data_IF_760462473732
#
_entry.id   IF_760462473732
#
_cell.length_a   1.000
_cell.length_b   1.000
_cell.length_c   1.000
_cell.angle_alpha   90.00
_cell.angle_beta   90.00
_cell.angle_gamma   90.00
#
_symmetry.space_group_name_H-M   'P 1'
#
loop_
_entity.id
_entity.type
_entity.pdbx_description
1 polymer ?
#
# COMPACT_ATOMS: atom_id res chain seq x y z
N UNK A 1 43.76 -7.99 46.57
CA UNK A 1 43.47 -8.19 44.37
C UNK A 1 43.10 -9.10 44.04
N UNK A 2 42.89 -10.29 44.32
CA UNK A 2 42.10 -10.99 44.24
C UNK A 2 40.69 -10.96 43.88
N UNK A 3 39.97 -10.26 44.99
CA UNK A 3 38.56 -9.60 45.31
C UNK A 3 37.99 -9.24 44.49
N UNK A 4 39.42 -7.69 44.23
CA UNK A 4 38.96 -6.66 43.32
C UNK A 4 39.15 -7.09 41.90
N UNK A 5 39.53 -7.97 41.52
CA UNK A 5 40.01 -8.81 39.96
C UNK A 5 38.18 -9.59 40.04
N UNK A 6 37.94 -10.11 40.61
CA UNK A 6 36.51 -10.84 40.99
C UNK A 6 35.40 -9.91 40.33
N UNK A 7 35.61 -8.72 40.98
CA UNK A 7 34.66 -7.54 41.18
C UNK A 7 34.48 -6.95 40.05
N UNK A 8 35.71 -6.75 39.30
CA UNK A 8 35.57 -6.55 37.90
C UNK A 8 35.51 -7.24 37.24
N UNK A 9 35.66 -8.76 36.79
CA UNK A 9 34.83 -9.43 35.87
C UNK A 9 33.42 -9.84 35.88
N UNK A 10 33.05 -9.59 37.09
CA UNK A 10 31.17 -9.63 37.90
C UNK A 10 30.84 -8.28 36.79
N UNK A 11 31.51 -7.02 37.29
CA UNK A 11 31.10 -6.04 36.39
C UNK A 11 30.83 -5.82 35.27
N UNK A 12 32.10 -6.67 34.61
CA UNK A 12 32.26 -6.07 33.24
C UNK A 12 30.95 -7.54 32.59
N UNK A 13 31.09 -8.71 33.02
CA UNK A 13 29.81 -9.74 32.64
C UNK A 13 28.58 -9.15 32.59
N UNK A 14 28.14 -8.08 33.63
CA UNK A 14 26.89 -7.47 33.63
C UNK A 14 26.77 -6.15 32.35
N UNK A 15 28.08 -5.61 32.60
CA UNK A 15 27.79 -4.50 31.20
C UNK A 15 27.66 -5.74 29.93
N UNK A 16 28.08 -6.78 29.54
CA UNK A 16 28.37 -7.31 28.44
C UNK A 16 26.64 -7.79 28.13
N UNK A 17 26.47 -8.28 28.78
CA UNK A 17 24.84 -9.02 28.97
C UNK A 17 24.18 -8.46 28.96
N UNK A 18 23.96 -7.06 29.49
CA UNK A 18 23.08 -5.65 29.55
C UNK A 18 23.08 -5.27 27.90
N UNK A 19 24.09 -5.22 27.66
CA UNK A 19 24.46 -5.27 25.91
C UNK A 19 23.70 -5.29 25.02
N UNK A 20 24.24 -7.21 25.64
CA UNK A 20 23.47 -8.23 24.08
C UNK A 20 22.00 -7.78 24.19
N UNK A 21 21.30 -8.07 25.74
CA UNK A 21 19.97 -7.88 25.92
C UNK A 21 19.46 -6.79 25.15
N UNK A 22 20.16 -5.16 25.04
CA UNK A 22 19.45 -3.90 24.53
C UNK A 22 19.55 -4.63 23.14
N UNK A 23 20.89 -4.73 22.57
CA UNK A 23 21.28 -5.23 21.31
C UNK A 23 19.86 -6.33 20.66
N UNK A 24 19.52 -7.70 21.18
CA UNK A 24 18.42 -8.56 21.05
C UNK A 24 17.38 -7.80 21.13
N UNK A 25 16.92 -7.12 21.94
CA UNK A 25 15.20 -6.46 22.15
C UNK A 25 15.27 -5.50 20.89
N UNK A 26 16.42 -4.57 20.44
CA UNK A 26 16.20 -3.82 19.72
C UNK A 26 16.03 -4.10 18.03
N UNK A 27 16.93 -5.26 17.46
CA UNK A 27 16.50 -6.02 16.40
C UNK A 27 15.40 -6.48 16.15
N UNK A 28 14.46 -7.35 17.26
CA UNK A 28 13.37 -7.11 17.39
C UNK A 28 12.19 -6.69 17.10
N UNK A 29 11.88 -5.76 17.80
CA UNK A 29 11.34 -4.29 17.28
C UNK A 29 11.49 -3.84 15.99
N UNK A 30 12.58 -4.13 15.09
CA UNK A 30 12.75 -3.51 14.46
C UNK A 30 12.40 -4.65 13.24
N UNK A 31 12.11 -5.91 13.50
CA UNK A 31 11.39 -7.24 12.28
C UNK A 31 10.24 -7.02 13.18
N UNK A 32 9.09 -6.58 13.57
CA UNK A 32 8.17 -6.49 14.01
C UNK A 32 7.71 -5.52 13.50
N UNK A 33 7.77 -4.57 13.30
CA UNK A 33 7.66 -3.15 12.52
C UNK A 33 8.12 -2.79 11.15
N UNK A 34 8.72 -3.79 10.85
CA UNK A 34 8.88 -4.06 9.50
C UNK A 34 7.63 -4.46 8.51
N UNK A 35 6.74 -3.17 8.23
CA UNK A 35 5.27 -3.61 7.54
C UNK A 35 6.04 -3.18 6.64
N UNK A 36 5.74 -3.82 5.27
CA UNK A 36 5.97 -3.73 3.67
C UNK A 36 5.04 -2.67 3.08
N UNK A 37 3.73 -1.91 3.90
CA UNK A 37 3.43 -0.49 3.40
C UNK A 37 4.80 0.23 3.36
N UNK A 38 5.90 0.78 3.37
CA UNK A 38 6.79 1.51 3.25
C UNK A 38 8.05 0.93 2.11
N UNK A 39 7.83 -0.28 1.41
CA UNK A 39 8.46 -1.01 0.35
C UNK A 39 7.43 -0.48 -0.80
N UNK A 40 8.07 0.59 -1.76
CA UNK A 40 7.79 1.19 -2.72
C UNK A 40 7.25 0.14 -3.96
N UNK A 41 8.80 -0.37 -4.17
CA UNK A 41 8.58 -1.55 -4.94
C UNK A 41 7.61 -2.87 -4.71
N UNK A 42 6.90 -3.36 -3.62
CA UNK A 42 6.21 -4.69 -3.52
C UNK A 42 5.07 -4.01 -3.41
N UNK A 43 4.63 -2.74 -2.93
CA UNK A 43 3.43 -1.78 -2.95
C UNK A 43 3.20 -1.99 -4.24
N UNK A 44 3.89 -1.41 -5.52
CA UNK A 44 3.43 -1.24 -6.64
C UNK A 44 3.50 -2.45 -7.24
N UNK A 45 4.30 -3.78 -7.14
CA UNK A 45 3.76 -4.92 -7.34
C UNK A 45 2.51 -5.45 -7.32
N UNK A 46 1.90 -5.23 -5.77
CA UNK A 46 0.63 -5.72 -5.43
C UNK A 46 0.17 -4.89 -6.28
N UNK A 47 -0.44 -3.78 -6.25
CA UNK A 47 -1.39 -2.57 -7.17
C UNK A 47 -1.10 -3.04 -8.64
N UNK A 48 -0.35 -3.35 -9.10
CA UNK A 48 -0.54 -3.78 -10.43
C UNK A 48 -1.38 -4.94 -10.86
N UNK A 49 -0.82 -6.22 -10.09
CA UNK A 49 -1.37 -6.80 -10.04
C UNK A 49 -3.36 -6.70 -9.57
N UNK A 50 -3.16 -6.15 -8.94
CA UNK A 50 -4.99 -6.02 -8.26
C UNK A 50 -5.53 -5.40 -9.60
N UNK A 51 -4.67 -4.54 -10.28
CA UNK A 51 -5.30 -3.64 -11.63
C UNK A 51 -5.58 -4.77 -12.77
N UNK A 52 -4.50 -5.68 -12.94
CA UNK A 52 -4.88 -6.85 -13.93
C UNK A 52 -5.90 -8.00 -13.46
N UNK A 53 -6.17 -7.91 -12.00
CA UNK A 53 -7.32 -8.87 -11.80
C UNK A 53 -8.65 -7.95 -12.10
N UNK A 54 -8.59 -7.03 -11.87
CA UNK A 54 -10.02 -6.16 -11.39
C UNK A 54 -10.05 -5.84 -13.26
N UNK A 55 -9.13 -5.71 -14.21
CA UNK A 55 -9.45 -5.55 -15.47
C UNK A 55 -9.99 -6.88 -16.29
N UNK A 56 -9.33 -8.16 -15.60
CA UNK A 56 -9.96 -9.50 -16.01
C UNK A 56 -11.07 -9.81 -15.93
N UNK A 57 -11.72 -9.30 -14.34
CA UNK A 57 -12.82 -9.87 -14.13
C UNK A 57 -13.91 -8.96 -14.63
N UNK A 58 -13.60 -6.91 -14.96
CA UNK A 58 -14.26 -6.41 -16.05
C UNK A 58 -14.85 -6.62 -17.40
N UNK A 59 -13.64 -7.39 -17.83
CA UNK A 59 -13.46 -8.13 -19.56
C UNK A 59 -14.16 -9.04 -19.02
N UNK A 60 -14.52 -10.07 -18.72
CA UNK A 60 -15.17 -11.43 -18.25
C UNK A 60 -16.37 -11.39 -18.33
N UNK A 61 -16.89 -9.96 -17.39
CA UNK A 61 -18.53 -9.65 -17.31
C UNK A 61 -18.37 -8.96 -18.13
N UNK A 62 -17.98 -7.84 -19.03
CA UNK A 62 -18.41 -6.88 -19.84
C UNK A 62 -17.51 -7.01 -21.21
N UNK A 63 -16.85 -7.84 -21.38
CA UNK A 63 -15.97 -7.69 -22.82
C UNK A 63 -14.64 -6.59 -22.37
N UNK A 64 -13.80 -7.60 -23.56
CA UNK A 64 -12.90 -6.35 -23.67
C UNK A 64 -13.19 -5.07 -24.10
N UNK A 65 -14.27 -4.71 -24.75
CA UNK A 65 -14.39 -3.20 -25.44
C UNK A 65 -15.89 -3.23 -25.00
N UNK A 66 -16.31 -2.23 -24.82
CA UNK A 66 -18.02 -1.59 -24.84
C UNK A 66 -17.97 -1.86 -26.54
N UNK A 67 -19.23 -2.67 -26.58
CA UNK A 67 -20.05 -2.80 -27.80
C UNK A 67 -20.58 -1.65 -28.36
N UNK A 68 -20.31 -1.41 -29.83
CA UNK A 68 -20.96 0.06 -30.61
C UNK A 68 -22.22 0.22 -29.90
N UNK A 69 -22.86 1.33 -29.69
CA UNK A 69 -23.96 2.36 -29.03
C UNK A 69 -24.90 1.65 -30.15
N UNK A 70 -26.33 0.82 -30.14
CA UNK A 70 -27.24 1.26 -30.52
C UNK A 70 -27.60 2.79 -31.74
N UNK A 71 -28.24 2.73 -32.72
CA UNK A 71 -28.69 4.30 -32.92
C UNK A 71 -29.66 5.25 -31.84
N UNK A 72 -30.27 3.89 -30.99
CA UNK A 72 -31.28 4.71 -30.05
C UNK A 72 -30.30 4.99 -28.89
N UNK A 73 -28.90 4.32 -28.30
CA UNK A 73 -28.43 4.51 -27.50
C UNK A 73 -27.55 5.97 -27.84
N UNK A 74 -27.33 6.08 -28.79
CA UNK A 74 -26.28 6.66 -29.28
C UNK A 74 -27.21 8.40 -29.11
N UNK A 75 -28.17 8.23 -29.77
CA UNK A 75 -29.11 9.52 -29.79
C UNK A 75 -29.16 9.87 -28.07
N UNK A 76 -30.04 8.88 -27.12
CA UNK A 76 -29.77 8.71 -25.90
C UNK A 76 -28.61 10.13 -25.41
N UNK A 77 -27.71 8.91 -25.44
CA UNK A 77 -25.97 9.78 -24.88
C UNK A 77 -25.80 11.42 -24.95
N UNK A 78 -26.45 11.65 -26.76
CA UNK A 78 -26.69 12.77 -27.25
C UNK A 78 -27.19 13.77 -26.58
N UNK A 79 -28.54 13.32 -26.19
CA UNK A 79 -29.92 14.07 -25.45
C UNK A 79 -29.01 14.36 -24.19
N UNK A 80 -28.78 13.38 -23.37
CA UNK A 80 -28.17 13.32 -22.23
C UNK A 80 -27.16 14.66 -21.80
N UNK A 81 -26.08 14.56 -23.17
CA UNK A 81 -24.95 15.07 -22.84
C UNK A 81 -24.66 17.25 -23.31
N UNK A 82 -26.34 17.19 -24.22
CA UNK A 82 -26.72 18.35 -24.62
C UNK A 82 -27.32 19.00 -23.29
N UNK A 83 -28.56 17.99 -22.67
CA UNK A 83 -28.72 18.75 -21.11
C UNK A 83 -28.04 18.95 -20.45
N UNK A 84 -26.89 18.27 -19.95
CA UNK A 84 -25.91 18.24 -18.45
C UNK A 84 -25.14 19.43 -18.97
N UNK A 85 -24.96 19.82 -20.37
CA UNK A 85 -24.05 20.65 -21.18
C UNK A 85 -25.11 22.16 -20.79
N UNK A 86 -26.13 22.28 -20.94
CA UNK A 86 -27.66 23.19 -20.59
C UNK A 86 -27.10 23.66 -18.78
N UNK A 87 -27.51 22.30 -17.95
CA UNK A 87 -27.44 22.47 -16.76
C UNK A 87 -25.98 23.19 -16.28
N UNK A 88 -25.01 22.70 -16.44
CA UNK A 88 -23.71 23.24 -16.88
C UNK A 88 -23.59 25.01 -16.54
N UNK A 89 -24.10 24.71 -17.87
CA UNK A 89 -24.22 26.40 -18.09
C UNK A 89 -24.77 27.77 -17.47
N UNK A 90 -26.30 26.83 -17.06
CA UNK A 90 -27.21 27.69 -16.26
C UNK A 90 -26.21 27.78 -14.63
N UNK A 91 -26.17 27.08 -14.47
CA UNK A 91 -25.12 26.68 -12.90
C UNK A 91 -23.63 27.58 -12.79
N UNK A 92 -23.54 27.97 -13.88
CA UNK A 92 -22.05 29.03 -14.10
C UNK A 92 -22.88 30.43 -13.57
N UNK A 93 -22.14 31.29 -13.18
CA UNK A 93 -22.36 32.40 -12.69
C UNK A 93 -22.45 33.82 -13.36
#
# INVERSE_FOLDING_TARGET
>A
MKNLLKAIQIFTAVIVSAGVIIHLVSTKAKAEYATDYHNHYLSEQISQQSRQQAKAEWIAENGEFQREPTAEELDYLNQWTANKQLLNNKEKP
#
